data_IF_178063061164
#
_entry.id   IF_178063061164
#
_cell.length_a   1.000
_cell.length_b   1.000
_cell.length_c   1.000
_cell.angle_alpha   90.00
_cell.angle_beta   90.00
_cell.angle_gamma   90.00
#
_symmetry.space_group_name_H-M   'P 1'
#
loop_
_entity.id
_entity.type
_entity.pdbx_description
1 polymer ?
#
# COMPACT_ATOMS: atom_id res chain seq x y z
N UNK A 1 11.64 -16.24 -6.07
CA UNK A 1 11.25 -16.28 -4.93
C UNK A 1 10.02 -15.73 -5.32
N UNK A 2 8.88 -15.98 -4.88
CA UNK A 2 7.29 -15.20 -5.60
C UNK A 2 7.17 -13.95 -4.81
N UNK A 3 7.40 -13.00 -5.32
CA UNK A 3 6.74 -11.96 -3.74
C UNK A 3 5.23 -11.82 -3.95
N UNK A 4 4.54 -11.59 -2.78
CA UNK A 4 3.45 -11.33 -2.01
C UNK A 4 3.07 -9.38 -1.99
N UNK A 5 2.00 -9.27 -2.54
CA UNK A 5 1.40 -7.83 -2.11
C UNK A 5 0.26 -8.06 -0.94
N UNK A 6 -0.04 -7.54 -0.26
CA UNK A 6 -1.76 -7.51 0.93
C UNK A 6 -1.96 -6.09 0.29
N UNK A 7 -3.11 -6.03 0.46
CA UNK A 7 -4.05 -4.61 0.46
C UNK A 7 -4.73 -4.92 1.60
N UNK A 8 -4.90 -3.43 2.31
CA UNK A 8 -5.94 -3.73 2.84
C UNK A 8 -7.26 -2.84 2.61
N UNK A 9 -8.81 -3.58 2.64
CA UNK A 9 -10.03 -3.05 2.18
C UNK A 9 -11.02 -3.23 3.40
N UNK A 10 -11.90 -2.18 2.81
CA UNK A 10 -12.74 -1.70 3.84
C UNK A 10 -14.30 -3.07 3.78
N UNK A 11 -13.91 -4.39 3.22
CA UNK A 11 -14.54 -4.99 3.80
C UNK A 11 -14.52 -6.11 4.72
N UNK A 12 -15.29 -5.81 6.01
CA UNK A 12 -15.19 -6.50 7.67
C UNK A 12 -14.74 -7.88 7.11
N UNK A 13 -15.20 -8.50 6.38
CA UNK A 13 -15.51 -9.91 5.81
C UNK A 13 -13.66 -10.39 5.32
N UNK A 14 -12.85 -9.42 4.95
CA UNK A 14 -11.82 -10.10 3.76
C UNK A 14 -10.98 -8.24 3.86
N UNK A 15 -10.59 -7.70 5.42
CA UNK A 15 -9.85 -6.60 5.65
C UNK A 15 -8.58 -6.54 4.93
N UNK A 16 -8.46 -7.92 5.03
CA UNK A 16 -6.71 -7.72 4.25
C UNK A 16 -6.92 -9.00 3.36
N UNK A 17 -6.44 -8.87 2.16
CA UNK A 17 -6.32 -9.86 0.55
C UNK A 17 -4.63 -9.80 0.73
N UNK A 18 -4.20 -10.95 -0.01
CA UNK A 18 -2.74 -11.67 -0.16
C UNK A 18 -3.18 -11.53 -1.99
N UNK A 19 -2.26 -10.83 -2.24
CA UNK A 19 -2.05 -10.88 -3.88
C UNK A 19 -0.51 -11.62 -3.92
N UNK A 20 -0.63 -12.95 -4.87
CA UNK A 20 0.58 -13.82 -5.22
C UNK A 20 0.90 -13.24 -7.01
N UNK A 21 1.78 -12.46 -7.03
CA UNK A 21 2.39 -12.15 -8.29
C UNK A 21 3.30 -12.97 -9.10
N UNK A 22 2.75 -12.91 -10.03
CA UNK A 22 3.78 -13.81 -11.46
C UNK A 22 5.01 -12.93 -11.60
N UNK A 23 6.24 -13.70 -11.85
CA UNK A 23 7.28 -13.15 -12.19
C UNK A 23 7.40 -11.86 -13.39
N UNK A 24 6.21 -11.92 -14.42
CA UNK A 24 6.56 -11.49 -15.58
C UNK A 24 5.72 -9.79 -14.92
N UNK A 25 5.10 -9.87 -13.87
CA UNK A 25 3.92 -8.94 -13.33
C UNK A 25 4.88 -8.14 -12.25
N UNK A 26 5.84 -9.08 -11.46
CA UNK A 26 6.63 -9.01 -10.25
C UNK A 26 7.83 -8.00 -11.05
N UNK A 27 8.17 -8.69 -12.59
CA UNK A 27 9.14 -7.39 -13.16
C UNK A 27 8.96 -5.84 -13.30
N UNK A 28 7.64 -5.69 -13.74
CA UNK A 28 7.19 -4.72 -14.19
C UNK A 28 6.87 -3.96 -13.17
N UNK A 29 5.85 -4.50 -12.17
CA UNK A 29 5.14 -3.61 -11.25
C UNK A 29 6.65 -3.13 -9.72
N UNK A 30 7.85 -4.12 -9.88
CA UNK A 30 8.51 -3.60 -8.55
C UNK A 30 9.18 -2.24 -8.86
N UNK A 31 9.99 -2.23 -10.18
CA UNK A 31 10.63 -0.92 -10.41
C UNK A 31 9.54 0.45 -10.44
N UNK A 32 8.47 0.11 -10.74
CA UNK A 32 7.59 1.54 -10.33
C UNK A 32 7.30 1.53 -9.22
N UNK A 33 6.55 0.59 -8.32
CA UNK A 33 6.74 0.74 -6.41
C UNK A 33 8.22 1.14 -5.74
N UNK A 34 9.03 0.85 -6.67
CA UNK A 34 10.33 1.57 -5.92
C UNK A 34 10.33 2.73 -6.15
N UNK A 35 10.80 3.27 -7.71
CA UNK A 35 10.54 4.37 -8.10
C UNK A 35 9.40 5.70 -7.20
N UNK A 36 8.24 5.18 -6.91
CA UNK A 36 7.43 6.08 -6.39
C UNK A 36 8.12 6.18 -4.44
N UNK A 37 8.40 5.34 -4.17
CA UNK A 37 8.59 5.52 -3.01
C UNK A 37 9.84 6.21 -2.79
N UNK A 38 11.04 6.21 -3.74
CA UNK A 38 12.01 7.06 -3.68
C UNK A 38 11.78 8.43 -3.74
N UNK A 39 10.91 8.54 -4.45
CA UNK A 39 10.25 9.81 -4.97
C UNK A 39 9.44 10.14 -4.19
N UNK A 40 8.51 9.98 -3.89
CA UNK A 40 7.75 10.09 -2.03
C UNK A 40 9.04 10.96 -1.28
N UNK A 41 9.44 9.45 -1.12
CA UNK A 41 10.69 10.00 0.06
C UNK A 41 11.80 10.93 0.08
N UNK A 42 12.11 11.01 -1.33
CA UNK A 42 13.39 12.20 -1.55
C UNK A 42 12.79 13.92 -1.75
N UNK A 43 11.61 13.70 -1.58
CA UNK A 43 10.70 14.83 -1.09
C UNK A 43 9.81 15.47 0.12
N UNK A 44 10.55 14.36 1.00
CA UNK A 44 10.21 14.68 2.45
C UNK A 44 10.55 15.40 3.05
N UNK A 45 10.33 16.83 3.07
CA UNK A 45 11.05 17.90 3.72
C UNK A 45 10.63 17.76 4.96
N UNK A 46 9.53 17.59 5.62
CA UNK A 46 9.21 17.86 6.98
C UNK A 46 8.17 16.66 7.37
N UNK A 47 7.94 15.71 8.24
CA UNK A 47 7.52 15.19 8.73
C UNK A 47 6.71 15.27 9.73
N UNK A 48 5.16 15.42 10.12
CA UNK A 48 3.84 16.03 10.67
C UNK A 48 3.28 14.97 11.02
N UNK A 49 2.78 14.85 11.97
CA UNK A 49 1.49 14.23 12.74
C UNK A 49 0.16 14.29 12.34
N UNK A 50 -0.14 13.43 11.60
CA UNK A 50 -2.08 13.62 11.17
C UNK A 50 -2.52 13.70 11.84
N UNK A 51 -3.37 14.72 12.16
CA UNK A 51 -4.72 15.22 13.16
C UNK A 51 -5.64 15.34 12.66
N UNK A 52 -6.24 14.73 11.60
CA UNK A 52 -7.54 14.72 10.68
C UNK A 52 -7.86 15.67 9.76
N UNK A 53 -6.99 17.05 9.89
CA UNK A 53 -7.61 18.33 9.48
C UNK A 53 -6.55 19.26 8.74
N UNK A 54 -5.41 18.69 8.97
CA UNK A 54 -4.29 19.40 8.62
C UNK A 54 -4.20 18.75 7.05
N UNK A 55 -3.82 20.09 6.13
CA UNK A 55 -3.76 19.86 4.60
C UNK A 55 -2.05 19.75 4.73
N UNK A 56 -1.02 18.59 4.06
CA UNK A 56 0.34 18.98 3.94
C UNK A 56 0.76 20.07 2.89
N UNK A 57 1.62 20.94 2.79
CA UNK A 57 2.40 21.09 1.72
C UNK A 57 3.11 20.26 0.97
N UNK A 58 3.77 21.11 -0.34
CA UNK A 58 3.99 20.07 -1.13
C UNK A 58 5.08 19.22 -0.78
N UNK A 59 6.38 19.95 0.53
CA UNK A 59 7.34 19.25 1.11
C UNK A 59 6.80 18.58 2.43
N UNK A 60 6.00 18.66 2.82
CA UNK A 60 5.59 17.87 3.95
C UNK A 60 5.05 16.45 3.71
N UNK A 61 4.89 15.67 4.96
CA UNK A 61 4.51 14.21 4.94
C UNK A 61 3.76 14.28 5.99
N UNK A 62 2.61 13.68 6.23
CA UNK A 62 1.83 13.00 7.29
C UNK A 62 2.14 11.51 7.50
N UNK A 63 2.71 11.88 8.87
CA UNK A 63 2.59 10.43 9.74
C UNK A 63 1.48 10.08 10.51
N UNK A 64 0.96 9.01 10.38
CA UNK A 64 -0.04 8.51 11.32
C UNK A 64 0.62 7.31 12.63
N UNK A 65 0.52 7.75 14.00
CA UNK A 65 1.44 7.15 15.02
C UNK A 65 0.45 6.14 15.14
N UNK A 66 1.10 4.96 15.91
CA UNK A 66 -0.02 3.85 16.26
C UNK A 66 -0.98 3.50 15.45
N UNK A 67 -1.07 3.29 14.03
CA UNK A 67 -2.37 2.75 13.85
C UNK A 67 -2.55 1.52 14.00
N UNK A 68 -3.86 1.57 14.49
CA UNK A 68 -4.33 0.52 15.10
C UNK A 68 -4.33 -0.81 14.31
N UNK A 69 -4.18 -0.76 13.15
CA UNK A 69 -4.50 -2.15 11.86
C UNK A 69 -2.88 -2.77 11.69
N UNK A 70 -2.10 -2.07 12.25
CA UNK A 70 -0.26 -3.03 11.78
C UNK A 70 -0.67 -4.12 12.62
N UNK A 71 -1.14 -4.32 13.30
CA UNK A 71 -0.69 -5.44 14.23
C UNK A 71 -1.80 -6.96 12.84
N UNK A 72 -2.84 -6.96 13.04
CA UNK A 72 -3.27 -7.31 11.55
C UNK A 72 -3.01 -7.62 10.72
N UNK A 73 -1.86 -6.62 10.08
CA UNK A 73 -1.01 -5.97 9.20
C UNK A 73 0.24 -7.42 9.09
N UNK A 74 1.21 -6.46 9.92
CA UNK A 74 2.05 -7.53 10.85
C UNK A 74 2.15 -9.24 10.78
N UNK A 75 1.04 -9.56 11.17
CA UNK A 75 0.46 -11.41 11.49
C UNK A 75 0.53 -11.67 10.29
N UNK A 76 -0.27 -10.99 9.40
CA UNK A 76 -0.76 -10.93 7.73
C UNK A 76 0.13 -11.55 6.95
N UNK A 77 2.23 -10.76 7.26
CA UNK A 77 3.20 -10.66 6.25
C UNK A 77 3.99 -12.22 7.26
N UNK A 78 3.62 -12.36 8.52
CA UNK A 78 4.56 -13.02 9.05
C UNK A 78 3.37 -14.78 9.14
N UNK A 79 2.42 -14.67 8.90
CA UNK A 79 1.89 -15.72 9.05
C UNK A 79 0.92 -16.33 7.49
N UNK A 80 1.20 -16.07 6.11
CA UNK A 80 0.61 -15.56 5.25
C UNK A 80 -0.51 -16.33 4.84
N UNK A 81 -0.98 -17.78 5.75
CA UNK A 81 -1.47 -18.78 5.51
C UNK A 81 -3.05 -18.21 5.41
N UNK A 82 -3.10 -17.88 6.84
CA UNK A 82 -5.04 -17.68 6.89
C UNK A 82 -5.62 -16.44 5.68
N UNK A 83 -4.65 -16.05 4.80
CA UNK A 83 -5.15 -14.62 4.22
C UNK A 83 -6.19 -15.24 2.74
N UNK A 84 -7.36 -14.13 2.50
CA UNK A 84 -7.51 -14.72 1.12
C UNK A 84 -6.26 -14.21 -0.23
N UNK A 85 -6.61 -15.36 -0.44
CA UNK A 85 -5.05 -15.68 -1.74
C UNK A 85 -5.87 -15.15 -3.10
N UNK A 86 -5.15 -13.91 -3.75
CA UNK A 86 -5.85 -13.50 -5.19
C UNK A 86 -4.40 -13.85 -5.88
N UNK A 87 -4.38 -14.36 -6.91
CA UNK A 87 -3.46 -15.13 -8.14
C UNK A 87 -3.76 -13.37 -9.38
N UNK A 88 -2.19 -12.78 -8.96
CA UNK A 88 -2.11 -11.41 -10.20
C UNK A 88 -1.75 -12.26 -11.39
N UNK A 89 -2.60 -11.94 -12.48
CA UNK A 89 -1.84 -12.15 -13.81
C UNK A 89 -2.00 -11.16 -14.75
N UNK A 90 -1.16 -10.88 -15.92
CA UNK A 90 -0.95 -9.48 -16.51
C UNK A 90 -2.49 -9.19 -17.08
N UNK A 91 -3.34 -9.52 -16.72
CA UNK A 91 -5.20 -8.89 -16.71
C UNK A 91 -5.46 -9.09 -15.18
N UNK A 92 -5.24 -7.45 -14.80
CA UNK A 92 -6.09 -7.11 -13.86
C UNK A 92 -5.78 -5.49 -13.73
N UNK A 93 -6.78 -4.91 -14.11
CA UNK A 93 -6.80 -3.59 -14.07
C UNK A 93 -7.20 -3.58 -12.56
N UNK A 94 -5.83 -2.77 -11.73
CA UNK A 94 -6.25 -2.61 -10.29
C UNK A 94 -6.33 -0.88 -10.74
N UNK A 95 -7.70 -0.44 -10.52
CA UNK A 95 -8.04 0.82 -10.41
C UNK A 95 -7.60 1.29 -8.88
N UNK A 96 -6.20 1.97 -9.13
CA UNK A 96 -5.40 3.16 -7.88
C UNK A 96 -6.35 3.84 -8.56
N UNK A 97 -8.05 4.50 -7.77
CA UNK A 97 -8.21 5.96 -8.15
C UNK A 97 -7.56 6.72 -7.81
N UNK A 98 -7.38 7.29 -8.63
CA UNK A 98 -6.27 8.83 -8.50
C UNK A 98 -7.05 9.56 -7.23
N UNK A 99 -6.49 10.07 -6.41
CA UNK A 99 -6.50 10.49 -5.61
C UNK A 99 -7.12 12.17 -5.81
N UNK A 100 -8.64 12.28 -6.51
CA UNK A 100 -8.64 13.06 -7.05
C UNK A 100 -9.07 14.44 -5.19
N UNK A 101 -8.23 15.46 -5.01
CA UNK A 101 -8.07 16.45 -4.70
C UNK A 101 -9.33 17.31 -5.05
N UNK A 102 -10.81 17.28 -4.30
CA UNK A 102 -11.65 18.21 -4.36
C UNK A 102 -11.45 19.54 -4.00
N UNK A 103 -11.33 20.36 -5.20
CA UNK A 103 -11.27 21.62 -4.94
C UNK A 103 -12.47 22.46 -3.73
#
# INVERSE_FOLDING_TARGET
MLSSLFALTSDPANRIVKFTLTEDVQTDLMPYLQGQEQFFLARAGQEIIFDGKYKPDAQEILIIENYDDIDNLSDAITNPLGYLKLLLRRRLSIALKPYSRAM
#
